data_IF_734151589703
#
_entry.id   IF_734151589703
#
_cell.length_a   1.000
_cell.length_b   1.000
_cell.length_c   1.000
_cell.angle_alpha   90.00
_cell.angle_beta   90.00
_cell.angle_gamma   90.00
#
_symmetry.space_group_name_H-M   'P 1'
#
loop_
_entity.id
_entity.type
_entity.pdbx_description
1 polymer ?
#
# COMPACT_ATOMS: atom_id res chain seq x y z
N UNK A 1 -8.54 18.63 7.31
CA UNK A 1 -7.74 17.53 6.42
C UNK A 1 -7.31 18.62 5.26
N UNK A 2 -6.33 18.90 5.22
CA UNK A 2 -5.57 19.49 3.87
C UNK A 2 -6.07 18.98 2.72
N UNK A 3 -5.33 19.14 1.22
CA UNK A 3 -5.64 18.34 0.59
C UNK A 3 -5.41 17.10 0.28
N UNK A 4 -6.25 15.74 0.12
CA UNK A 4 -5.79 14.83 0.22
C UNK A 4 -5.03 14.21 -1.10
N UNK A 5 -4.04 13.16 -0.85
CA UNK A 5 -2.98 12.95 -1.79
C UNK A 5 -3.67 12.72 -2.75
N UNK A 6 -3.69 12.91 -4.48
CA UNK A 6 -3.71 12.25 -5.50
C UNK A 6 -3.14 11.12 -6.14
N UNK A 7 -4.37 10.57 -6.45
CA UNK A 7 -4.06 9.28 -7.04
C UNK A 7 -2.97 9.16 -8.41
N UNK A 8 -1.41 8.58 -8.73
CA UNK A 8 -1.07 9.22 -9.60
C UNK A 8 -1.48 8.09 -10.66
N UNK A 9 -1.24 8.65 -11.85
CA UNK A 9 -1.73 7.74 -12.87
C UNK A 9 -0.17 7.36 -14.47
N UNK A 10 -0.21 6.36 -14.64
CA UNK A 10 0.71 6.06 -15.72
C UNK A 10 0.17 5.82 -16.79
N UNK A 11 0.09 6.08 -17.67
CA UNK A 11 -0.16 6.19 -18.90
C UNK A 11 -0.02 5.45 -19.56
N UNK A 12 -0.90 4.73 -20.24
CA UNK A 12 -0.84 3.53 -21.29
C UNK A 12 -0.60 2.22 -20.48
N UNK A 13 -1.66 2.10 -19.59
CA UNK A 13 -1.82 1.09 -18.44
C UNK A 13 -2.49 -0.20 -19.13
N UNK A 14 -1.74 -1.40 -19.00
CA UNK A 14 -1.30 -2.89 -19.90
C UNK A 14 -2.88 -3.70 -19.42
N UNK A 15 -3.29 -4.56 -19.96
CA UNK A 15 -4.27 -4.94 -19.46
C UNK A 15 -3.44 -6.09 -18.56
N UNK A 16 -2.56 -6.82 -18.51
CA UNK A 16 -1.84 -8.18 -17.59
C UNK A 16 -0.40 -7.74 -17.61
N UNK A 17 0.06 -7.38 -16.35
CA UNK A 17 1.35 -7.24 -16.70
C UNK A 17 2.23 -8.41 -16.97
N UNK A 18 1.88 -9.88 -16.80
CA UNK A 18 2.45 -10.88 -17.50
C UNK A 18 2.87 -10.49 -18.42
N UNK A 19 2.22 -10.20 -19.56
CA UNK A 19 2.35 -10.13 -20.63
C UNK A 19 3.10 -9.27 -21.64
N UNK A 20 3.47 -7.77 -20.37
CA UNK A 20 4.86 -6.67 -20.94
C UNK A 20 6.19 -7.76 -20.91
N UNK A 21 5.90 -7.56 -22.14
CA UNK A 21 8.34 -7.55 -23.21
C UNK A 21 8.98 -7.25 -22.31
N UNK A 22 8.90 -5.37 -21.28
CA UNK A 22 9.71 -5.25 -20.50
C UNK A 22 9.34 -5.24 -19.16
N UNK A 23 10.02 -6.01 -18.52
CA UNK A 23 9.48 -6.45 -17.26
C UNK A 23 9.78 -5.46 -16.11
N UNK A 24 10.88 -4.41 -16.57
CA UNK A 24 11.05 -3.16 -16.10
C UNK A 24 9.91 -2.15 -15.84
N UNK A 25 9.13 -2.24 -17.05
CA UNK A 25 7.98 -1.77 -17.80
C UNK A 25 6.40 -2.35 -16.31
N UNK A 26 6.96 -3.35 -16.10
CA UNK A 26 5.83 -3.86 -15.70
C UNK A 26 5.91 -3.61 -13.84
N UNK A 27 7.25 -3.98 -14.00
CA UNK A 27 7.37 -3.40 -12.25
C UNK A 27 6.66 -2.09 -11.97
N UNK A 28 7.30 -0.97 -12.86
CA UNK A 28 6.98 -0.09 -12.54
C UNK A 28 4.88 0.73 -12.64
N UNK A 29 4.21 -0.27 -13.16
CA UNK A 29 2.97 0.09 -13.50
C UNK A 29 2.61 -0.83 -11.97
N UNK A 30 3.21 -2.15 -11.82
CA UNK A 30 3.26 -3.14 -10.06
C UNK A 30 2.89 -1.75 -8.97
N UNK A 31 3.90 -1.47 -8.80
CA UNK A 31 4.49 -0.22 -7.65
C UNK A 31 3.57 1.24 -8.12
N UNK A 32 3.00 1.11 -8.96
CA UNK A 32 1.70 2.01 -9.00
C UNK A 32 0.64 1.75 -8.45
N UNK A 33 0.31 0.65 -9.13
CA UNK A 33 -0.85 0.20 -8.72
C UNK A 33 -1.07 0.07 -6.82
N UNK A 34 -0.06 -0.65 -6.57
CA UNK A 34 0.05 -0.58 -4.90
C UNK A 34 0.26 0.87 -4.58
N UNK A 35 0.95 1.89 -4.52
CA UNK A 35 0.91 3.27 -4.47
C UNK A 35 -0.58 3.77 -4.18
N UNK A 36 -1.15 2.97 -5.53
CA UNK A 36 -2.72 3.55 -5.17
C UNK A 36 -3.26 2.95 -4.57
N UNK A 37 -3.06 1.51 -4.18
CA UNK A 37 -4.37 1.05 -3.48
C UNK A 37 -3.96 1.74 -1.76
N UNK A 38 -2.80 2.00 -1.68
CA UNK A 38 -2.47 2.96 -0.37
C UNK A 38 -3.12 4.14 0.19
N UNK A 39 -2.73 4.77 -1.51
CA UNK A 39 -3.58 6.53 -1.31
C UNK A 39 -4.71 6.42 -1.01
N UNK A 40 -5.99 5.39 -1.86
CA UNK A 40 -7.32 5.31 -1.54
C UNK A 40 -7.22 4.72 -0.52
N UNK A 41 -6.59 3.97 0.25
CA UNK A 41 -6.82 3.47 1.83
C UNK A 41 -6.85 4.86 2.49
N UNK A 42 -5.48 5.34 2.20
CA UNK A 42 -5.27 6.78 3.11
C UNK A 42 -6.45 8.14 2.71
N UNK A 43 -6.98 7.55 1.79
CA UNK A 43 -8.02 8.97 1.73
C UNK A 43 -9.11 8.69 2.29
N UNK A 44 -9.55 7.04 2.26
CA UNK A 44 -11.26 6.71 2.86
C UNK A 44 -11.01 6.82 4.23
N UNK A 45 -9.95 6.32 5.16
CA UNK A 45 -9.62 7.21 6.27
C UNK A 45 -9.94 8.45 7.03
N UNK A 46 -9.03 8.95 5.71
CA UNK A 46 -9.22 10.61 6.23
C UNK A 46 -10.79 10.98 6.01
N UNK A 47 -11.42 10.47 5.12
CA UNK A 47 -12.93 10.72 4.65
C UNK A 47 -14.12 10.39 6.20
N UNK A 48 -13.83 9.28 6.52
CA UNK A 48 -14.56 8.76 7.61
C UNK A 48 -13.92 8.86 9.34
N UNK A 49 -13.18 9.02 9.03
CA UNK A 49 -12.89 9.01 10.65
C UNK A 49 -13.54 10.42 11.63
N UNK A 50 -14.26 11.10 10.93
CA UNK A 50 -14.89 12.15 11.64
C UNK A 50 -16.07 11.49 12.40
N UNK A 51 -17.15 10.34 10.99
CA UNK A 51 -18.06 10.21 11.07
C UNK A 51 -18.63 8.79 11.15
N UNK A 52 -17.72 7.81 11.83
CA UNK A 52 -17.28 6.70 12.42
C UNK A 52 -18.27 7.24 13.89
N UNK A 53 -19.59 6.05 13.40
CA UNK A 53 -20.13 5.85 15.20
C UNK A 53 -19.27 5.35 15.83
N UNK A 54 -20.02 5.48 17.49
CA UNK A 54 -18.51 5.06 18.26
C UNK A 54 -19.12 3.21 18.92
N UNK A 55 -19.97 2.43 18.06
CA UNK A 55 -20.37 1.21 18.12
C UNK A 55 -19.59 0.70 16.98
N UNK A 56 -19.04 1.56 15.81
CA UNK A 56 -18.09 1.21 14.63
C UNK A 56 -16.79 1.14 14.71
N UNK A 57 -16.55 2.11 15.68
CA UNK A 57 -15.08 2.38 15.77
C UNK A 57 -13.87 1.28 16.18
N UNK A 58 -14.05 0.36 17.32
CA UNK A 58 -13.52 -0.74 16.79
C UNK A 58 -12.92 -1.29 15.18
N UNK A 59 -14.00 -0.96 14.82
CA UNK A 59 -14.15 -1.84 13.11
C UNK A 59 -12.99 -1.07 12.04
N UNK A 60 -13.35 0.11 12.62
CA UNK A 60 -12.48 1.10 11.81
C UNK A 60 -11.07 1.30 12.65
N UNK A 61 -10.49 1.10 13.89
CA UNK A 61 -9.73 0.78 13.97
C UNK A 61 -9.09 -0.17 13.58
N UNK A 62 -9.55 -1.47 13.54
CA UNK A 62 -8.73 -2.67 12.76
C UNK A 62 -8.21 -2.22 11.10
N UNK A 63 -8.98 -1.83 10.87
CA UNK A 63 -9.14 -0.75 9.21
C UNK A 63 -7.79 0.28 8.99
N UNK A 64 -7.71 0.80 9.86
CA UNK A 64 -6.10 1.77 9.73
C UNK A 64 -5.68 1.11 10.17
N UNK A 65 -5.06 -0.16 11.26
CA UNK A 65 -4.41 -0.98 11.49
C UNK A 65 -3.89 -1.84 10.18
N UNK A 66 -4.83 -2.19 9.58
CA UNK A 66 -4.86 -2.77 8.00
C UNK A 66 -3.61 -2.06 7.46
N UNK A 67 -4.11 -0.83 7.00
CA UNK A 67 -3.32 0.47 6.16
C UNK A 67 -2.29 0.64 6.92
N UNK A 68 -1.49 0.70 8.17
CA UNK A 68 -1.16 1.00 8.74
C UNK A 68 0.16 -0.20 8.67
N UNK A 69 -0.07 -1.60 9.01
CA UNK A 69 0.98 -2.81 8.76
C UNK A 69 1.06 -2.74 7.17
N UNK A 70 0.18 -2.61 6.33
CA UNK A 70 0.44 -2.59 4.80
C UNK A 70 1.17 -1.90 4.15
N UNK A 71 1.41 -0.52 4.44
CA UNK A 71 2.38 0.49 4.18
C UNK A 71 3.73 0.25 4.60
N UNK A 72 3.12 0.35 5.97
CA UNK A 72 4.57 -0.17 6.47
C UNK A 72 5.46 -0.95 5.82
N UNK A 73 4.94 -2.20 5.60
CA UNK A 73 5.80 -3.73 5.08
C UNK A 73 5.87 -3.17 3.71
N UNK A 74 5.29 -2.46 3.16
CA UNK A 74 5.59 -1.75 1.80
C UNK A 74 6.93 -1.45 1.70
N UNK A 75 7.27 -0.58 2.56
CA UNK A 75 7.97 0.08 2.60
C UNK A 75 9.44 -0.58 3.22
N UNK A 76 9.36 -1.43 4.29
CA UNK A 76 10.18 -1.90 4.44
C UNK A 76 10.89 -3.33 3.80
N UNK A 77 10.14 -3.76 3.29
CA UNK A 77 10.07 -4.56 1.78
C UNK A 77 11.15 -3.81 0.84
N UNK A 78 10.72 -2.90 0.38
CA UNK A 78 11.28 -1.84 -0.80
C UNK A 78 13.27 -1.73 0.18
N UNK A 79 12.88 -1.36 1.27
CA UNK A 79 14.45 -0.26 2.05
C UNK A 79 15.10 -1.92 2.28
N UNK A 80 14.85 -3.09 2.41
CA UNK A 80 15.63 -4.00 2.58
C UNK A 80 15.98 -4.96 1.54
N UNK A 81 15.26 -4.93 0.88
CA UNK A 81 14.99 -5.91 -0.48
C UNK A 81 15.80 -5.34 -1.84
N UNK A 82 14.20 -4.49 -2.23
CA UNK A 82 14.41 -3.74 -3.58
C UNK A 82 15.74 -2.80 -3.43
N UNK A 83 15.91 -1.38 -2.86
CA UNK A 83 16.43 -0.07 -2.99
C UNK A 83 18.06 -0.72 -2.57
N UNK A 84 18.22 -1.34 -2.24
CA UNK A 84 19.77 -1.64 -2.04
C UNK A 84 20.45 -2.07 -2.99
N UNK A 85 19.51 -2.45 -4.30
CA UNK A 85 19.89 -3.35 -5.59
C UNK A 85 20.02 -2.10 -6.61
N UNK A 86 18.95 -0.97 -6.62
CA UNK A 86 18.97 -0.38 -7.41
C UNK A 86 19.00 0.90 -7.10
N UNK A 87 19.42 1.43 -5.65
CA UNK A 87 20.26 3.07 -5.29
C UNK A 87 21.56 3.35 -5.85
N UNK A 88 22.42 2.44 -6.60
CA UNK A 88 23.66 2.56 -7.10
C UNK A 88 23.11 3.80 -8.47
N UNK A 89 21.66 3.35 -9.22
CA UNK A 89 21.14 3.81 -10.21
C UNK A 89 20.27 4.76 -10.49
N UNK A 90 19.45 4.92 -9.22
CA UNK A 90 18.49 5.55 -8.95
C UNK A 90 18.59 6.96 -7.99
N UNK A 91 17.58 7.48 -7.89
CA UNK A 91 17.51 8.04 -6.57
C UNK A 91 16.92 7.04 -5.70
N UNK A 92 16.37 6.21 -5.68
CA UNK A 92 15.88 5.05 -4.61
C UNK A 92 16.30 4.57 -3.42
N UNK A 93 16.94 5.60 -2.61
CA UNK A 93 18.12 5.46 -1.49
C UNK A 93 17.32 4.67 -0.20
N UNK A 94 15.93 5.08 0.02
CA UNK A 94 14.96 4.64 1.15
C UNK A 94 14.65 5.81 1.90
N UNK A 95 15.52 6.84 1.97
CA UNK A 95 15.26 8.07 2.67
C UNK A 95 13.77 8.34 2.74
N UNK A 96 13.14 8.60 1.78
CA UNK A 96 12.02 8.93 1.47
C UNK A 96 10.99 7.77 2.13
N UNK A 97 10.69 6.59 2.37
CA UNK A 97 10.19 5.53 2.84
C UNK A 97 10.28 5.32 4.55
N UNK A 98 11.76 5.76 5.04
CA UNK A 98 12.07 6.30 6.30
C UNK A 98 11.06 7.54 7.13
N UNK A 99 11.17 8.38 5.50
CA UNK A 99 10.29 9.87 6.41
C UNK A 99 9.09 9.56 6.25
N UNK A 100 8.22 8.36 5.61
CA UNK A 100 6.93 8.18 5.56
C UNK A 100 6.52 7.44 6.60
N UNK A 101 7.57 6.04 7.15
CA UNK A 101 7.53 5.56 8.21
C UNK A 101 7.83 6.65 9.71
N UNK A 102 8.29 7.37 9.67
CA UNK A 102 8.19 8.12 10.71
C UNK A 102 6.86 8.93 11.10
N UNK A 103 6.02 9.63 9.97
CA UNK A 103 5.21 9.91 9.98
C UNK A 103 4.27 8.95 10.53
N UNK A 104 4.28 7.78 10.09
CA UNK A 104 3.68 6.96 10.22
C UNK A 104 3.21 5.90 11.41
N UNK A 105 4.58 6.25 11.88
CA UNK A 105 4.48 5.93 13.49
C UNK A 105 3.58 6.57 14.92
N UNK A 106 2.75 8.16 14.18
CA UNK A 106 2.21 8.24 15.01
C UNK A 106 0.38 8.17 14.75
N UNK A 107 0.59 7.53 13.42
CA UNK A 107 -0.87 6.83 12.85
C UNK A 107 -1.23 5.60 14.27
N UNK A 108 -0.16 4.74 13.57
CA UNK A 108 0.07 3.58 14.77
C UNK A 108 0.22 3.42 16.03
N UNK A 109 0.77 4.54 16.38
CA UNK A 109 0.53 4.74 18.15
C UNK A 109 -0.76 5.34 18.33
N UNK A 110 -1.66 5.77 17.71
CA UNK A 110 -3.42 5.99 17.66
C UNK A 110 -3.63 4.82 17.87
N UNK A 111 -3.39 3.68 16.48
CA UNK A 111 -4.04 2.37 16.65
C UNK A 111 -4.03 1.51 18.46
N UNK A 112 -2.68 1.64 18.60
CA UNK A 112 -2.57 1.06 19.69
C UNK A 112 -2.96 1.48 21.02
N UNK A 113 -3.51 2.76 21.02
CA UNK A 113 -3.83 3.02 22.30
C UNK A 113 -5.78 3.32 22.06
N UNK A 114 -6.27 3.32 20.74
CA UNK A 114 -7.74 3.27 20.20
C UNK A 114 -7.61 1.53 20.41
N UNK A 115 -7.24 0.40 19.54
CA UNK A 115 -7.53 -0.87 20.22
C UNK A 115 -7.49 -1.22 21.46
N UNK A 116 -6.84 -0.20 22.60
CA UNK A 116 -7.15 -0.79 23.84
C UNK A 116 -8.25 -0.03 24.49
N UNK A 117 -9.29 1.07 23.86
CA UNK A 117 -10.03 1.44 24.82
C UNK A 117 -10.87 2.29 23.45
N UNK A 118 -11.53 1.45 22.25
CA UNK A 118 -11.70 2.09 21.44
C UNK A 118 -13.39 3.03 21.59
N UNK A 119 -13.94 3.02 22.28
CA UNK A 119 -14.76 4.13 23.13
C UNK A 119 -14.10 5.66 23.43
N UNK A 120 -12.76 5.92 23.53
CA UNK A 120 -12.55 6.90 23.96
C UNK A 120 -11.51 7.28 22.92
N UNK A 121 -11.00 6.40 21.57
CA UNK A 121 -10.64 6.53 20.53
C UNK A 121 -11.16 7.98 19.87
N UNK A 122 -10.25 9.29 20.00
CA UNK A 122 -10.39 10.84 19.30
C UNK A 122 -9.88 10.77 17.84
N UNK A 123 -10.93 10.55 17.20
CA UNK A 123 -10.60 10.98 15.71
C UNK A 123 -9.73 11.73 15.19
N UNK A 124 -10.03 12.96 15.92
CA UNK A 124 -9.08 14.04 16.20
C UNK A 124 -7.97 14.31 15.53
N UNK A 125 -7.40 13.13 17.05
CA UNK A 125 -5.83 12.99 16.69
C UNK A 125 -5.12 12.28 15.76
N UNK A 126 -6.11 11.10 15.24
CA UNK A 126 -5.51 10.61 13.67
C UNK A 126 -5.99 11.43 12.44
N UNK A 127 -6.40 12.41 12.69
CA UNK A 127 -6.82 13.41 11.50
C UNK A 127 -5.51 14.15 12.01
N UNK A 128 -4.89 14.54 12.85
CA UNK A 128 -3.86 15.68 12.89
C UNK A 128 -2.90 14.63 12.67
N UNK A 129 -2.36 13.52 12.88
CA UNK A 129 -0.90 12.94 12.31
C UNK A 129 -1.52 12.62 10.79
N UNK A 130 -2.34 12.35 10.08
CA UNK A 130 -2.88 11.99 8.75
C UNK A 130 -2.50 13.57 8.12
N UNK A 131 -2.52 14.72 8.94
CA UNK A 131 -2.62 15.70 7.98
C UNK A 131 -0.94 16.16 8.35
N UNK A 132 0.01 15.93 8.83
CA UNK A 132 1.23 15.98 9.12
C UNK A 132 1.73 15.08 7.90
N UNK A 133 1.74 13.69 7.79
CA UNK A 133 2.16 12.59 7.36
C UNK A 133 1.30 13.01 5.42
N UNK A 134 0.77 13.87 5.22
CA UNK A 134 -0.17 13.73 3.85
C UNK A 134 0.78 14.40 3.05
N UNK A 135 1.09 16.04 3.08
CA UNK A 135 2.58 15.67 2.33
C UNK A 135 3.67 15.05 1.54
N UNK A 136 4.06 14.53 2.61
CA UNK A 136 5.19 13.43 3.04
C UNK A 136 4.87 11.90 2.27
N UNK A 137 3.73 11.54 2.83
CA UNK A 137 3.34 10.37 1.79
C UNK A 137 2.99 10.66 0.43
N UNK A 138 2.01 11.96 0.30
CA UNK A 138 1.67 12.54 -1.42
C UNK A 138 3.51 11.98 -2.31
N UNK A 139 4.29 13.14 -1.68
CA UNK A 139 5.56 13.24 -2.63
C UNK A 139 6.01 11.66 -2.52
N UNK A 140 6.51 11.24 -1.59
CA UNK A 140 6.94 9.84 -1.58
C UNK A 140 6.60 8.55 -2.58
N UNK A 141 5.02 8.34 -2.79
CA UNK A 141 4.22 7.91 -3.87
C UNK A 141 4.63 8.51 -5.02
N UNK A 142 4.65 9.25 -5.68
CA UNK A 142 4.76 9.94 -6.95
C UNK A 142 5.90 9.97 -6.80
N UNK A 143 7.03 10.57 -6.43
CA UNK A 143 9.06 10.61 -6.52
C UNK A 143 9.11 9.37 -6.69
N UNK A 144 8.70 8.00 -6.33
CA UNK A 144 9.53 6.89 -6.54
C UNK A 144 9.30 6.35 -7.68
N UNK A 145 7.92 6.61 -8.49
CA UNK A 145 7.53 6.32 -9.53
C UNK A 145 8.55 7.19 -10.56
N UNK A 146 8.44 8.42 -10.40
CA UNK A 146 9.62 9.35 -11.00
C UNK A 146 10.85 8.48 -11.38
N UNK A 147 11.63 8.26 -10.47
CA UNK A 147 12.56 7.27 -9.87
C UNK A 147 12.86 6.23 -10.58
N UNK A 148 11.80 5.28 -10.23
CA UNK A 148 11.88 4.01 -11.23
C UNK A 148 11.71 4.31 -12.89
N UNK A 149 12.44 5.27 -13.64
CA UNK A 149 12.43 5.58 -15.35
C UNK A 149 12.83 4.03 -15.45
N UNK A 150 12.11 3.26 -17.39
CA UNK A 150 12.77 2.26 -17.35
C UNK A 150 14.75 1.86 -17.62
N UNK A 151 14.94 2.96 -18.25
CA UNK A 151 16.51 3.34 -18.27
C UNK A 151 16.89 3.41 -17.45
N UNK A 152 16.65 3.75 -16.15
CA UNK A 152 17.17 3.28 -14.76
C UNK A 152 17.23 1.81 -14.21
N UNK A 153 16.13 1.76 -14.18
CA UNK A 153 15.70 -0.06 -13.71
C UNK A 153 17.01 -0.90 -14.99
N UNK A 154 16.56 -0.70 -15.58
CA UNK A 154 17.53 -1.41 -16.90
C UNK A 154 19.07 -1.22 -16.94
N UNK A 155 19.77 -0.32 -16.34
CA UNK A 155 21.11 -0.07 -16.24
C UNK A 155 21.30 -0.73 -14.41
N UNK A 156 20.40 -0.85 -13.59
CA UNK A 156 20.27 -1.70 -12.53
C UNK A 156 20.58 -2.95 -12.28
N UNK A 157 19.75 -3.11 -13.09
CA UNK A 157 19.47 -4.94 -13.05
C UNK A 157 18.99 -5.53 -14.35
N UNK A 158 19.46 -6.66 -15.01
CA UNK A 158 18.57 -6.71 -16.21
C UNK A 158 17.08 -7.82 -15.78
N UNK A 159 16.35 -8.03 -17.01
CA UNK A 159 14.89 -8.53 -16.35
C UNK A 159 14.79 -9.55 -15.60
N UNK A 160 15.61 -10.79 -15.79
CA UNK A 160 15.42 -11.83 -14.90
C UNK A 160 16.47 -11.43 -13.38
N UNK A 161 16.78 -10.54 -13.12
CA UNK A 161 17.79 -10.28 -11.62
C UNK A 161 16.56 -9.49 -11.02
N UNK A 162 16.02 -8.84 -11.90
CA UNK A 162 14.63 -7.21 -11.27
C UNK A 162 13.49 -8.53 -11.10
N UNK A 163 13.07 -9.29 -12.01
CA UNK A 163 12.03 -10.26 -11.59
C UNK A 163 12.56 -11.69 -10.01
N UNK A 164 13.45 -11.48 -9.70
CA UNK A 164 14.23 -12.47 -8.93
C UNK A 164 13.69 -11.48 -7.44
N UNK A 165 14.94 -10.25 -7.88
CA UNK A 165 14.14 -9.47 -6.69
C UNK A 165 12.81 -9.23 -5.96
N UNK A 166 12.21 -9.10 -7.35
CA UNK A 166 10.70 -8.65 -6.47
C UNK A 166 9.63 -9.95 -6.21
N UNK A 167 10.08 -11.14 -6.93
CA UNK A 167 9.82 -12.28 -5.89
C UNK A 167 10.58 -12.59 -4.60
N UNK A 168 11.31 -12.11 -4.45
CA UNK A 168 12.10 -12.16 -2.79
C UNK A 168 10.88 -11.35 -2.21
N UNK A 169 11.24 -10.07 -2.42
CA UNK A 169 9.98 -9.21 -1.85
C UNK A 169 8.92 -9.47 -1.39
N UNK A 170 8.19 -9.85 -2.58
CA UNK A 170 6.99 -10.77 -2.44
C UNK A 170 6.70 -11.40 -1.25
N UNK A 171 7.91 -12.72 -1.43
CA UNK A 171 7.61 -13.58 -0.25
C UNK A 171 8.21 -12.97 0.87
N UNK A 172 8.70 -11.67 0.99
CA UNK A 172 9.10 -11.37 2.20
C UNK A 172 7.94 -10.42 3.13
N UNK A 173 7.09 -10.07 2.60
CA UNK A 173 6.22 -9.09 2.77
C UNK A 173 5.11 -10.39 2.58
N UNK A 174 5.07 -11.84 2.31
CA UNK A 174 4.14 -12.53 2.76
C UNK A 174 4.44 -12.81 4.22
N UNK A 175 5.62 -13.43 4.06
CA UNK A 175 6.17 -13.81 5.50
C UNK A 175 5.94 -13.05 7.07
N UNK A 176 6.07 -11.77 6.31
CA UNK A 176 6.38 -10.95 7.75
C UNK A 176 5.69 -10.00 7.62
N UNK A 177 3.91 -10.46 7.12
CA UNK A 177 2.35 -9.68 7.17
C UNK A 177 1.63 -10.57 7.19
N UNK A 178 0.63 -10.12 8.56
CA UNK A 178 -0.58 -10.33 8.47
C UNK A 178 -1.30 -10.84 7.30
N UNK A 179 -1.23 -11.91 6.79
CA UNK A 179 -2.23 -12.24 5.59
C UNK A 179 -3.72 -11.79 4.84
N UNK A 180 -4.11 -12.54 6.33
CA UNK A 180 -5.76 -11.90 6.19
C UNK A 180 -5.91 -10.08 6.83
N UNK A 181 -5.02 -9.33 6.26
CA UNK A 181 -4.89 -8.18 6.41
C UNK A 181 -4.58 -7.84 4.97
N UNK A 182 -3.28 -8.23 4.77
CA UNK A 182 -2.40 -7.83 3.24
C UNK A 182 -3.21 -8.18 2.09
N UNK A 183 -3.49 -9.04 1.67
CA UNK A 183 -4.09 -9.74 0.74
C UNK A 183 -5.49 -9.49 0.04
N UNK A 184 -6.72 -9.19 1.55
CA UNK A 184 -7.83 -8.45 1.19
C UNK A 184 -7.37 -6.80 0.70
N UNK A 185 -6.84 -6.25 2.06
CA UNK A 185 -6.00 -5.04 1.23
C UNK A 185 -5.79 -4.58 -0.48
N UNK A 186 -5.02 -5.38 -0.51
CA UNK A 186 -4.90 -5.27 -1.93
C UNK A 186 -5.63 -5.16 -3.09
N UNK A 187 -7.02 -5.98 -3.12
CA UNK A 187 -7.72 -6.42 -4.04
C UNK A 187 -8.55 -5.09 -3.55
N UNK A 188 -9.34 -5.00 -2.14
CA UNK A 188 -10.48 -4.53 -2.15
C UNK A 188 -10.17 -2.66 -1.80
N UNK A 189 -8.71 -2.44 -2.49
CA UNK A 189 -8.28 -0.90 -2.60
C UNK A 189 -8.04 -0.64 -4.08
N UNK A 190 -7.83 -2.07 -5.08
CA UNK A 190 -7.52 -1.54 -6.31
C UNK A 190 -8.67 -1.50 -7.13
N UNK A 191 -8.79 -0.11 -7.96
CA UNK A 191 -9.72 -0.10 -9.27
C UNK A 191 -9.69 -1.00 -9.99
N UNK A 192 -10.14 -2.22 -10.47
CA UNK A 192 -10.21 -2.95 -11.27
C UNK A 192 -10.30 -2.54 -12.65
N UNK A 193 -11.07 -1.53 -12.73
CA UNK A 193 -11.10 -0.86 -13.80
C UNK A 193 -10.06 -0.12 -14.76
N UNK A 194 -9.41 0.31 -13.55
CA UNK A 194 -7.76 -0.01 -14.22
C UNK A 194 -6.95 -1.09 -15.13
N UNK A 195 -6.96 -2.06 -13.65
CA UNK A 195 -6.48 -3.05 -14.82
C UNK A 195 -7.26 -4.28 -13.78
N UNK A 196 -7.59 -5.40 -14.61
CA UNK A 196 -8.51 -6.17 -14.24
C UNK A 196 -7.77 -7.49 -13.55
N UNK A 197 -6.38 -7.46 -13.65
CA UNK A 197 -5.48 -9.06 -13.48
C UNK A 197 -4.80 -8.09 -12.47
N UNK A 198 -4.49 -7.64 -11.83
CA UNK A 198 -3.09 -7.01 -10.47
C UNK A 198 -3.93 -7.65 -9.41
N UNK A 199 -3.16 -8.02 -8.21
CA UNK A 199 -1.72 -7.93 -8.31
C UNK A 199 -1.61 -9.06 -8.63
N UNK A 200 -2.23 -9.93 -9.94
CA UNK A 200 -1.94 -11.58 -10.07
C UNK A 200 -1.15 -12.41 -9.01
N UNK A 201 -2.18 -12.52 -8.39
CA UNK A 201 -2.04 -13.61 -7.67
C UNK A 201 -2.12 -14.87 -8.01
N UNK A 202 -1.25 -16.06 -7.43
CA UNK A 202 -1.40 -17.28 -7.69
C UNK A 202 -2.36 -17.48 -7.00
N UNK A 203 -3.01 -19.28 -7.79
CA UNK A 203 -4.27 -19.68 -7.64
C UNK A 203 -4.45 -20.02 -6.13
N UNK A 204 -3.85 -20.50 -5.99
CA UNK A 204 -3.44 -20.49 -3.92
C UNK A 204 -4.25 -19.33 -3.20
N UNK A 205 -3.58 -18.12 -3.64
CA UNK A 205 -3.81 -16.91 -2.85
C UNK A 205 -5.63 -16.46 -3.41
N UNK A 206 -5.85 -16.62 -4.60
CA UNK A 206 -7.29 -16.12 -5.39
C UNK A 206 -8.11 -16.93 -4.56
N UNK A 207 -7.95 -18.32 -4.29
CA UNK A 207 -8.42 -19.71 -3.80
C UNK A 207 -8.85 -19.36 -2.07
N UNK A 208 -7.96 -18.59 -1.17
CA UNK A 208 -8.42 -18.75 0.22
C UNK A 208 -8.83 -17.25 -0.04
N UNK A 209 -8.89 -16.14 -1.10
CA UNK A 209 -8.91 -14.84 -0.76
C UNK A 209 -10.19 -13.92 0.15
N UNK A 210 -11.37 -15.11 -0.40
CA UNK A 210 -12.83 -15.16 0.17
C UNK A 210 -12.90 -15.18 1.57
N UNK A 211 -11.84 -16.50 2.27
CA UNK A 211 -12.19 -16.90 3.74
C UNK A 211 -10.96 -15.70 4.29
N UNK A 212 -9.77 -15.01 3.78
CA UNK A 212 -9.23 -14.51 4.62
C UNK A 212 -10.35 -12.23 4.66
N UNK A 213 -11.18 -12.55 3.69
CA UNK A 213 -12.34 -11.32 3.65
C UNK A 213 -13.04 -11.49 5.20
N UNK A 214 -13.38 -12.88 5.20
CA UNK A 214 -13.91 -13.03 6.34
C UNK A 214 -13.82 -12.99 7.57
N UNK A 215 -12.23 -12.86 7.54
CA UNK A 215 -12.16 -12.79 9.02
C UNK A 215 -12.11 -11.69 9.83
N UNK A 216 -12.43 -10.80 8.79
CA UNK A 216 -12.59 -9.26 9.84
C UNK A 216 -13.41 -8.72 8.16
N UNK A 217 -14.83 -9.03 8.38
CA UNK A 217 -15.36 -8.64 7.33
C UNK A 217 -16.29 -6.84 7.77
N UNK A 218 -16.22 -6.55 9.12
CA UNK A 218 -16.59 -5.21 9.56
C UNK A 218 -15.48 -4.20 9.21
N UNK A 219 -13.99 -4.64 9.77
CA UNK A 219 -12.97 -3.83 8.50
C UNK A 219 -13.24 -3.47 7.20
N UNK A 220 -13.33 -4.39 6.25
CA UNK A 220 -13.09 -4.01 5.17
C UNK A 220 -15.00 -3.67 4.85
N UNK A 221 -15.88 -2.69 5.65
CA UNK A 221 -16.80 -1.88 5.14
C UNK A 221 -16.29 -0.82 4.82
N UNK A 222 -15.19 -0.07 5.23
CA UNK A 222 -14.38 0.88 5.07
C UNK A 222 -13.89 1.28 3.41
N UNK A 223 -13.29 0.07 3.15
CA UNK A 223 -12.69 0.02 1.63
C UNK A 223 -13.57 0.51 0.99
N UNK A 224 -12.80 1.07 -0.41
CA UNK A 224 -13.24 1.41 -1.29
C UNK A 224 -14.27 0.79 -2.76
N UNK A 225 -13.86 -1.07 -2.87
CA UNK A 225 -14.84 -1.87 -3.51
C UNK A 225 -14.74 -3.05 -3.07
N UNK A 226 -15.29 -4.17 -3.08
CA UNK A 226 -15.98 -5.46 -2.34
C UNK A 226 -15.61 -6.49 -3.52
N UNK A 227 -15.10 -7.83 -3.55
CA UNK A 227 -14.97 -8.40 -4.40
C UNK A 227 -15.80 -8.80 -5.04
N UNK A 228 -17.30 -8.26 -5.75
CA UNK A 228 -17.90 -8.82 -6.64
C UNK A 228 -17.10 -8.93 -7.91
#
# INVERSE_FOLDING_TARGET
>A
MSALPIIPIIDGTPTDLSTMESYVDAYRHDTAFMHNALIRAFNQIGAKAMKVPPVEMANFISYVDAFCETLRRHCEGENNIIFPRISAHTSLNGEDNLAVLGCLGRIEQWVREAVQLPEKADPTELIAAMEVMAPVFSKSMHEQLNHMSPSALQSALSGPELRNIINNDIAWIAQNSRMEYFLPFLVLHHDRSTNETWPGLPDEAKNVLPELVTVNPECWQYAPFSLS
#
